data_IF_005394049285
#
_entry.id   IF_005394049285
#
_cell.length_a   1.000
_cell.length_b   1.000
_cell.length_c   1.000
_cell.angle_alpha   90.00
_cell.angle_beta   90.00
_cell.angle_gamma   90.00
#
_symmetry.space_group_name_H-M   'P 1'
#
loop_
_entity.id
_entity.type
_entity.pdbx_description
1 polymer ?
#
# COMPACT_ATOMS: atom_id res chain seq x y z
N UNK A 1 18.44 -5.04 17.86
CA UNK A 1 17.30 -5.93 17.27
C UNK A 1 17.25 -6.28 15.80
N UNK A 2 17.27 -7.07 15.45
CA UNK A 2 16.68 -7.65 13.93
C UNK A 2 15.92 -6.98 13.10
N UNK A 3 15.85 -5.92 12.66
CA UNK A 3 14.76 -5.56 11.96
C UNK A 3 13.91 -6.39 10.83
N UNK A 4 14.49 -7.63 10.89
CA UNK A 4 13.99 -8.86 10.19
C UNK A 4 12.97 -9.09 10.43
N UNK A 5 12.34 -9.17 11.88
CA UNK A 5 11.32 -9.93 12.54
C UNK A 5 10.12 -8.69 11.96
N UNK A 6 10.14 -7.85 12.10
CA UNK A 6 8.76 -6.90 12.25
C UNK A 6 8.60 -6.70 10.79
N UNK A 7 9.70 -6.46 9.47
CA UNK A 7 9.45 -6.79 8.87
C UNK A 7 8.30 -7.98 7.92
N UNK A 8 8.70 -9.07 8.50
CA UNK A 8 8.17 -10.31 7.84
C UNK A 8 6.48 -10.40 9.14
N UNK A 9 6.84 -10.06 10.43
CA UNK A 9 5.50 -9.65 10.22
C UNK A 9 4.60 -8.85 9.25
N UNK A 10 5.22 -7.48 9.21
CA UNK A 10 4.05 -6.47 8.27
C UNK A 10 4.10 -7.94 7.12
N UNK A 11 4.65 -7.70 6.26
CA UNK A 11 4.99 -8.85 4.85
C UNK A 11 3.58 -9.53 5.58
N UNK A 12 3.66 -10.80 6.34
CA UNK A 12 1.76 -11.03 6.49
C UNK A 12 0.73 -10.87 6.95
N UNK A 13 1.05 -10.08 7.32
CA UNK A 13 -0.53 -9.07 7.92
C UNK A 13 -1.23 -8.01 5.93
N UNK A 14 0.31 -8.12 6.11
CA UNK A 14 -0.35 -7.16 4.54
C UNK A 14 -0.38 -8.35 3.27
N UNK A 15 0.46 -9.35 3.20
CA UNK A 15 -0.41 -10.81 2.75
C UNK A 15 -1.89 -11.14 2.67
N UNK A 16 -1.72 -11.23 3.89
CA UNK A 16 -3.63 -11.60 4.20
C UNK A 16 -4.44 -10.71 3.71
N UNK A 17 -4.30 -9.32 4.40
CA UNK A 17 -5.03 -7.81 3.47
C UNK A 17 -4.98 -8.45 2.22
N UNK A 18 -4.18 -8.55 1.77
CA UNK A 18 -4.42 -8.05 0.08
C UNK A 18 -5.32 -9.22 -0.43
N UNK A 19 -5.09 -10.50 0.27
CA UNK A 19 -5.62 -11.98 -0.50
C UNK A 19 -7.07 -11.64 0.02
N UNK A 20 -7.44 -11.35 1.33
CA UNK A 20 -9.05 -10.95 1.67
C UNK A 20 -9.66 -9.74 0.93
N UNK A 21 -8.45 -8.77 0.41
CA UNK A 21 -9.54 -7.53 -0.68
C UNK A 21 -9.45 -8.01 -2.13
N UNK A 22 -8.64 -8.55 -2.36
CA UNK A 22 -8.50 -9.21 -3.94
C UNK A 22 -10.05 -10.41 -3.86
N UNK A 23 -9.98 -11.44 -3.21
CA UNK A 23 -11.41 -12.23 -2.71
C UNK A 23 -12.75 -11.53 -2.60
N UNK A 24 -12.69 -10.97 -2.27
CA UNK A 24 -14.04 -9.54 -2.09
C UNK A 24 -13.96 -8.63 -3.49
N UNK A 25 -12.84 -8.81 -4.23
CA UNK A 25 -12.94 -7.46 -5.03
C UNK A 25 -13.54 -8.28 -6.48
N UNK A 26 -12.65 -9.45 -6.22
CA UNK A 26 -13.14 -10.84 -7.66
C UNK A 26 -14.76 -11.22 -7.17
N UNK A 27 -15.21 -11.32 -6.16
CA UNK A 27 -16.48 -11.95 -5.38
C UNK A 27 -17.58 -10.26 -6.19
N UNK A 28 -17.21 -9.55 -5.82
CA UNK A 28 -17.70 -7.77 -6.12
C UNK A 28 -18.16 -7.86 -7.87
N UNK A 29 -16.48 -8.59 -8.60
CA UNK A 29 -16.92 -8.22 -9.97
C UNK A 29 -17.72 -9.60 -10.65
N UNK A 30 -17.34 -10.30 -10.07
CA UNK A 30 -18.33 -12.10 -10.63
C UNK A 30 -19.67 -11.96 -9.87
N UNK A 31 -19.72 -11.09 -8.95
CA UNK A 31 -21.57 -11.38 -8.95
C UNK A 31 -22.60 -10.23 -8.63
N UNK A 32 -21.91 -9.24 -8.93
CA UNK A 32 -22.34 -8.13 -8.74
C UNK A 32 -22.14 -7.07 -10.16
N UNK A 33 -21.08 -7.05 -10.71
CA UNK A 33 -20.78 -6.37 -11.73
C UNK A 33 -19.77 -6.76 -13.08
N UNK A 34 -20.10 -7.90 -13.52
CA UNK A 34 -19.13 -8.57 -14.18
C UNK A 34 -18.74 -7.73 -15.72
N UNK A 35 -19.75 -6.55 -15.80
CA UNK A 35 -19.19 -6.04 -17.04
C UNK A 35 -18.07 -4.75 -16.30
N UNK A 36 -18.11 -4.89 -15.64
CA UNK A 36 -16.69 -3.85 -15.20
C UNK A 36 -15.48 -4.55 -14.34
N UNK A 37 -15.58 -5.80 -14.88
CA UNK A 37 -14.15 -6.88 -14.38
C UNK A 37 -13.38 -6.33 -15.57
N UNK A 38 -12.01 -5.86 -15.35
CA UNK A 38 -10.58 -5.65 -16.34
C UNK A 38 -9.20 -6.40 -15.64
N UNK A 39 -8.90 -6.67 -16.99
CA UNK A 39 -7.58 -7.34 -16.64
C UNK A 39 -6.40 -6.91 -15.79
N UNK A 40 -6.60 -5.38 -15.70
CA UNK A 40 -5.52 -4.78 -14.92
C UNK A 40 -5.78 -4.65 -13.58
N UNK A 41 -6.85 -5.09 -13.12
CA UNK A 41 -6.97 -5.19 -11.69
C UNK A 41 -5.86 -5.81 -10.56
N UNK A 42 -5.12 -7.10 -11.34
CA UNK A 42 -4.45 -7.35 -9.80
C UNK A 42 -3.07 -6.09 -10.52
N UNK A 43 -2.73 -5.87 -11.30
CA UNK A 43 -1.50 -4.84 -11.42
C UNK A 43 -1.79 -3.72 -10.22
N UNK A 44 -2.97 -3.31 -10.03
CA UNK A 44 -2.73 -2.50 -8.91
C UNK A 44 -2.81 -2.79 -7.37
N UNK A 45 -3.10 -4.37 -7.67
CA UNK A 45 -2.70 -4.59 -6.21
C UNK A 45 -1.24 -5.02 -6.02
N UNK A 46 -0.67 -5.41 -6.99
CA UNK A 46 0.62 -5.79 -6.80
C UNK A 46 1.48 -4.36 -6.85
N UNK A 47 1.38 -3.42 -7.32
CA UNK A 47 1.70 -2.08 -7.31
C UNK A 47 1.61 -1.60 -5.91
N UNK A 48 0.47 -1.66 -5.13
CA UNK A 48 0.01 -0.82 -3.56
C UNK A 48 0.91 -2.09 -3.02
N UNK A 49 1.02 -3.13 -2.65
CA UNK A 49 2.06 -4.41 -2.20
C UNK A 49 3.35 -3.82 -2.10
N UNK A 50 3.79 -3.89 -3.00
CA UNK A 50 5.50 -3.52 -3.22
C UNK A 50 5.82 -2.24 -2.51
N UNK A 51 4.62 -1.17 -3.26
CA UNK A 51 5.36 0.12 -2.49
C UNK A 51 5.04 0.34 -1.09
N UNK A 52 3.93 -0.36 -0.52
CA UNK A 52 4.17 -0.69 0.67
C UNK A 52 5.10 -1.18 1.82
N UNK A 53 5.59 -2.64 1.02
CA UNK A 53 6.84 -3.04 1.60
C UNK A 53 7.52 -2.12 1.37
N UNK A 54 7.79 -1.70 0.77
CA UNK A 54 9.32 -0.72 -0.08
C UNK A 54 9.33 0.68 0.96
N UNK A 55 8.22 1.18 1.69
CA UNK A 55 7.76 2.49 2.36
C UNK A 55 7.69 1.93 3.80
N UNK A 56 7.32 0.47 4.20
CA UNK A 56 7.63 0.14 5.08
C UNK A 56 9.13 -0.05 5.71
N UNK A 57 10.20 -1.09 4.76
CA UNK A 57 10.92 -0.99 4.87
C UNK A 57 11.98 0.15 5.06
N UNK A 58 11.87 1.21 4.42
CA UNK A 58 12.53 2.40 4.92
C UNK A 58 12.40 3.28 5.72
N UNK A 59 11.26 3.33 6.42
CA UNK A 59 11.00 3.64 7.76
C UNK A 59 11.43 3.01 9.00
N UNK A 60 11.15 1.74 8.74
CA UNK A 60 11.94 0.63 9.71
C UNK A 60 13.57 0.78 10.01
N UNK A 61 14.32 0.95 8.38
CA UNK A 61 15.51 1.16 8.56
C UNK A 61 15.89 2.76 8.96
N UNK A 62 15.10 3.49 9.06
CA UNK A 62 15.48 4.93 9.66
C UNK A 62 14.94 5.23 10.52
N UNK A 63 14.38 4.24 11.46
CA UNK A 63 13.36 4.31 12.50
C UNK A 63 14.55 5.23 14.22
N UNK A 64 16.26 4.52 13.72
CA UNK A 64 16.94 5.62 14.71
C UNK A 64 17.88 6.33 13.99
N UNK A 65 17.07 7.38 13.34
CA UNK A 65 17.81 8.56 12.85
C UNK A 65 17.42 9.66 13.78
N UNK A 66 18.30 10.77 13.98
CA UNK A 66 17.70 11.80 14.42
C UNK A 66 16.13 12.58 13.97
N UNK A 67 15.33 13.21 14.78
CA UNK A 67 14.19 13.35 14.29
C UNK A 67 14.00 14.45 12.67
N UNK A 68 15.03 14.81 12.86
CA UNK A 68 15.13 15.69 11.03
C UNK A 68 15.77 15.17 10.62
N UNK A 69 16.35 13.88 10.26
CA UNK A 69 16.67 13.00 9.38
C UNK A 69 15.82 12.17 9.05
N UNK A 70 15.27 11.44 10.37
CA UNK A 70 14.01 10.96 9.93
C UNK A 70 13.07 11.16 9.34
N UNK A 71 12.41 12.88 9.36
CA UNK A 71 11.14 13.39 8.78
C UNK A 71 11.91 13.42 7.44
N UNK A 72 13.14 14.10 7.45
CA UNK A 72 13.07 14.41 5.94
C UNK A 72 13.12 12.91 5.08
N UNK A 73 13.28 11.61 5.13
CA UNK A 73 13.59 10.67 4.45
C UNK A 73 12.00 10.37 4.61
N UNK A 74 11.03 10.18 5.87
CA UNK A 74 10.01 9.93 5.53
C UNK A 74 9.13 10.96 4.42
N UNK A 75 9.21 12.34 4.81
CA UNK A 75 8.71 13.03 3.62
C UNK A 75 9.23 12.24 2.75
N UNK A 76 10.32 12.48 1.83
CA UNK A 76 10.97 11.56 0.46
C UNK A 76 9.85 10.47 0.11
N UNK A 77 10.16 9.45 1.10
CA UNK A 77 9.14 8.40 0.74
C UNK A 77 8.06 8.20 0.42
N UNK A 78 6.97 9.34 1.56
CA UNK A 78 5.94 9.62 1.18
C UNK A 78 5.15 10.52 -0.38
N UNK A 79 5.99 11.46 -0.34
CA UNK A 79 6.04 12.08 -1.25
C UNK A 79 6.32 11.32 -2.95
N UNK A 80 7.02 10.06 -2.60
CA UNK A 80 7.72 9.40 -3.95
C UNK A 80 6.35 8.39 -4.44
N UNK A 81 5.51 8.24 -2.69
CA UNK A 81 4.56 7.35 -2.65
C UNK A 81 3.44 8.09 -3.25
N UNK A 82 3.32 9.38 -3.45
CA UNK A 82 2.32 9.85 -3.98
C UNK A 82 1.91 10.17 -5.28
N UNK A 83 3.16 10.90 -5.52
CA UNK A 83 3.53 11.47 -6.83
C UNK A 83 3.51 9.58 -7.83
N UNK A 84 4.45 8.84 -7.16
CA UNK A 84 4.35 7.65 -8.02
C UNK A 84 2.80 6.81 -8.49
N UNK A 85 1.88 7.34 -6.81
CA UNK A 85 0.80 6.80 -7.38
C UNK A 85 -0.22 7.54 -7.88
N UNK A 86 0.26 8.38 -8.22
CA UNK A 86 -0.64 9.81 -9.14
C UNK A 86 -0.19 9.37 -10.05
N UNK A 87 1.18 9.43 -10.80
CA UNK A 87 1.17 8.71 -12.13
C UNK A 87 0.66 7.46 -12.58
N UNK A 88 0.54 6.62 -11.77
CA UNK A 88 0.35 5.30 -11.86
C UNK A 88 -1.19 5.15 -12.53
N UNK A 89 -1.53 6.33 -11.89
CA UNK A 89 -3.31 6.50 -11.52
C UNK A 89 -3.39 7.29 -12.94
N UNK A 90 -2.49 8.01 -13.52
CA UNK A 90 -3.17 8.62 -14.91
C UNK A 90 -3.01 7.78 -16.25
N UNK A 91 -1.59 7.21 -15.49
CA UNK A 91 -1.25 5.82 -16.52
C UNK A 91 -2.67 5.30 -17.01
N UNK A 92 -3.40 4.53 -15.96
CA UNK A 92 -4.01 3.70 -16.10
C UNK A 92 -5.18 4.06 -16.58
N UNK A 93 -5.93 5.25 -16.34
CA UNK A 93 -7.33 6.13 -16.70
C UNK A 93 -6.67 6.25 -17.93
N UNK A 94 -5.81 6.83 -18.53
CA UNK A 94 -5.20 6.59 -20.00
C UNK A 94 -5.75 5.30 -21.01
N UNK A 95 -5.24 4.37 -20.36
CA UNK A 95 -5.18 2.67 -20.29
C UNK A 95 -6.50 2.16 -20.78
N UNK A 96 -7.20 2.53 -19.46
CA UNK A 96 -8.35 1.86 -19.34
C UNK A 96 -9.43 2.90 -19.40
N UNK A 97 -10.05 3.10 -20.63
CA UNK A 97 -11.15 4.17 -21.01
C UNK A 97 -12.31 3.70 -20.76
N UNK A 98 -12.81 2.28 -20.64
CA UNK A 98 -14.26 1.56 -20.64
C UNK A 98 -14.31 1.40 -19.06
N UNK A 99 -13.49 1.00 -18.61
CA UNK A 99 -13.29 0.75 -16.55
C UNK A 99 -12.70 1.83 -15.94
N UNK A 100 -12.70 2.94 -16.44
CA UNK A 100 -11.84 4.63 -15.63
C UNK A 100 -12.59 4.21 -14.35
N UNK A 101 -14.13 4.33 -13.83
CA UNK A 101 -14.89 4.63 -12.64
C UNK A 101 -14.16 2.89 -11.52
N UNK A 102 -15.15 1.87 -11.68
CA UNK A 102 -14.22 0.94 -10.98
C UNK A 102 -12.84 0.90 -10.65
N UNK A 103 -12.05 1.07 -11.84
CA UNK A 103 -10.25 1.46 -11.59
C UNK A 103 -10.11 2.18 -10.38
N UNK A 104 -11.19 3.65 -10.59
CA UNK A 104 -10.64 4.80 -9.80
C UNK A 104 -10.94 4.09 -8.20
N UNK A 105 -12.36 4.01 -7.96
CA UNK A 105 -12.87 3.49 -6.79
C UNK A 105 -11.66 2.49 -6.32
N UNK A 106 -11.15 1.17 -6.78
CA UNK A 106 -10.52 0.52 -6.41
C UNK A 106 -9.24 1.09 -6.05
N UNK A 107 -8.65 2.19 -6.97
CA UNK A 107 -7.23 2.73 -6.53
C UNK A 107 -7.26 3.53 -5.30
N UNK A 108 -8.59 3.97 -5.12
CA UNK A 108 -8.63 5.32 -4.11
C UNK A 108 -8.40 4.21 -2.53
N UNK A 109 -9.44 3.14 -3.23
CA UNK A 109 -9.64 2.35 -1.35
C UNK A 109 -8.35 1.74 -0.99
N UNK A 110 -7.47 1.09 -2.35
CA UNK A 110 -6.55 0.59 -1.87
C UNK A 110 -4.91 1.19 -1.58
N UNK A 111 -5.04 2.65 -1.93
CA UNK A 111 -4.29 4.13 -1.20
C UNK A 111 -4.70 4.71 -0.39
N UNK A 112 -5.79 4.58 0.30
CA UNK A 112 -6.27 5.05 1.80
C UNK A 112 -5.54 3.52 2.51
N UNK A 113 -6.45 2.55 2.78
CA UNK A 113 -6.29 1.20 3.12
C UNK A 113 -4.59 0.59 3.48
N UNK A 114 -3.71 1.06 2.06
CA UNK A 114 -2.28 0.84 2.08
C UNK A 114 -1.70 1.83 2.79
N UNK A 115 -2.43 3.52 3.27
CA UNK A 115 -1.58 4.36 4.00
C UNK A 115 -2.45 3.85 5.33
N UNK A 116 -3.20 4.22 6.21
CA UNK A 116 -4.13 3.49 7.50
C UNK A 116 -2.80 2.12 8.05
N UNK A 117 -2.94 1.12 6.91
CA UNK A 117 -1.75 0.26 7.54
C UNK A 117 -0.86 0.20 8.02
N UNK A 118 -0.21 1.39 6.94
CA UNK A 118 1.28 1.87 6.94
C UNK A 118 1.54 2.43 8.66
N UNK A 119 0.86 3.31 8.73
CA UNK A 119 0.85 4.01 10.06
C UNK A 119 0.18 3.68 11.01
N UNK A 120 -0.46 2.52 11.04
CA UNK A 120 -1.23 1.40 12.37
C UNK A 120 0.24 1.06 12.53
N UNK A 121 0.58 0.15 11.57
CA UNK A 121 1.52 -0.82 11.98
C UNK A 121 3.09 -0.54 12.07
N UNK A 122 3.54 0.75 11.82
CA UNK A 122 4.90 1.89 11.99
C UNK A 122 4.72 2.13 13.37
N UNK A 123 3.58 2.79 13.77
CA UNK A 123 3.23 3.27 15.03
C UNK A 123 3.10 1.78 16.00
N UNK A 124 2.61 0.65 15.90
CA UNK A 124 2.91 -0.53 16.68
C UNK A 124 4.36 -0.79 16.67
N UNK A 125 4.86 -0.49 16.02
CA UNK A 125 6.24 -0.79 15.53
C UNK A 125 7.24 0.06 16.77
N UNK A 126 6.81 1.23 17.08
CA UNK A 126 7.40 2.10 17.63
C UNK A 126 7.14 1.83 19.43
N UNK A 127 5.95 1.95 19.69
CA UNK A 127 4.88 1.62 20.83
C UNK A 127 5.62 0.50 21.63
N UNK A 128 5.98 -0.65 20.95
CA UNK A 128 6.47 -2.14 21.63
C UNK A 128 8.05 -1.67 21.52
N UNK A 129 8.77 -1.00 20.87
CA UNK A 129 10.08 -0.60 21.22
C UNK A 129 10.44 0.34 22.26
N UNK A 130 9.27 1.59 23.09
CA UNK A 130 9.06 2.17 23.80
C UNK A 130 9.13 1.56 25.31
N UNK A 131 8.34 0.05 25.31
CA UNK A 131 7.93 -0.52 25.85
C UNK A 131 8.99 -1.71 26.58
N UNK A 132 10.35 -2.00 25.99
CA UNK A 132 11.48 -2.94 26.01
C UNK A 132 12.80 -1.84 26.18
#
# INVERSE_FOLDING_TARGET
MDSSIPIRLFIRNLTIKFLIFSVLCGAIFFFIAPEHYFTFVPIIFIYFYAVSIITYQVLINSHNLSTAKFSKRFMIVTMSKFFGSLIFAILFLILSEENRIPFLVIFIILYFSSLFQLVHEFLKFINKKKSL
#
